data_IF_730444805900
#
_entry.id   IF_730444805900
#
_cell.length_a   1.000
_cell.length_b   1.000
_cell.length_c   1.000
_cell.angle_alpha   90.00
_cell.angle_beta   90.00
_cell.angle_gamma   90.00
#
_symmetry.space_group_name_H-M   'P 1'
#
loop_
_entity.id
_entity.type
_entity.pdbx_description
1 polymer ?
#
# COMPACT_ATOMS: atom_id res chain seq x y z
N UNK A 1 -16.52 -6.15 -15.20
CA UNK A 1 -15.54 -4.74 -15.84
C UNK A 1 -16.41 -3.74 -14.71
N UNK A 2 -16.32 -3.69 -13.25
CA UNK A 2 -16.10 -2.68 -12.71
C UNK A 2 -15.23 -1.29 -12.86
N UNK A 3 -15.51 -0.51 -12.93
CA UNK A 3 -14.48 0.81 -13.15
C UNK A 3 -13.59 0.41 -14.21
N UNK A 4 -14.16 0.18 -15.36
CA UNK A 4 -13.56 0.18 -16.54
C UNK A 4 -13.92 1.50 -17.57
N UNK A 5 -12.30 1.93 -17.81
CA UNK A 5 -12.30 3.63 -18.81
C UNK A 5 -11.27 3.90 -18.06
N UNK A 6 -10.72 4.97 -18.37
CA UNK A 6 -9.73 5.89 -18.15
C UNK A 6 -8.72 5.86 -16.39
N UNK A 7 -7.78 5.56 -16.29
CA UNK A 7 -7.29 6.19 -14.48
C UNK A 7 -7.72 7.56 -14.67
N UNK A 8 -8.69 7.31 -13.62
CA UNK A 8 -9.18 8.43 -12.99
C UNK A 8 -9.77 8.18 -11.13
N UNK A 9 -8.73 8.33 -10.22
CA UNK A 9 -8.50 8.28 -8.86
C UNK A 9 -9.38 8.70 -8.64
N UNK A 10 -9.79 9.82 -8.84
CA UNK A 10 -11.22 10.64 -8.29
C UNK A 10 -12.68 9.59 -8.40
N UNK A 11 -12.57 8.28 -9.04
CA UNK A 11 -13.50 7.14 -9.25
C UNK A 11 -13.58 6.98 -7.63
N UNK A 12 -12.62 6.34 -7.38
CA UNK A 12 -12.67 5.24 -5.88
C UNK A 12 -12.40 6.04 -5.07
N UNK A 13 -11.60 7.40 -5.16
CA UNK A 13 -12.24 8.32 -4.16
C UNK A 13 -13.43 8.93 -3.75
N UNK A 14 -14.41 9.42 -4.47
CA UNK A 14 -15.70 9.43 -4.32
C UNK A 14 -16.35 8.64 -4.22
N UNK A 15 -16.32 7.08 -4.04
CA UNK A 15 -16.76 6.19 -3.58
C UNK A 15 -16.74 5.69 -2.45
N UNK A 16 -14.80 5.98 -1.79
CA UNK A 16 -15.04 6.00 -0.29
C UNK A 16 -15.36 6.90 0.36
N UNK A 17 -15.32 7.92 0.04
CA UNK A 17 -16.45 9.07 0.37
C UNK A 17 -17.72 9.12 1.02
N UNK A 18 -18.17 8.34 0.31
CA UNK A 18 -19.56 7.97 0.41
C UNK A 18 -20.04 6.97 1.67
N UNK A 19 -18.42 6.71 2.24
CA UNK A 19 -18.82 5.55 3.11
C UNK A 19 -18.87 4.25 2.27
N UNK A 20 -18.45 3.77 1.16
CA UNK A 20 -18.25 2.63 0.96
C UNK A 20 -17.20 1.65 0.81
N UNK A 21 -17.24 1.01 1.46
CA UNK A 21 -15.64 0.22 1.91
C UNK A 21 -15.69 -1.07 1.06
N UNK A 22 -16.51 -1.45 0.76
CA UNK A 22 -16.22 -3.05 -0.18
C UNK A 22 -17.14 -2.62 -1.59
N UNK A 23 -16.78 -3.50 -2.64
CA UNK A 23 -17.13 -3.36 -4.10
C UNK A 23 -17.51 -4.59 -4.19
N UNK A 24 -18.41 -5.70 -4.27
CA UNK A 24 -18.50 -6.42 -5.01
C UNK A 24 -18.92 -7.09 -6.62
N UNK A 25 -17.80 -7.36 -7.27
CA UNK A 25 -18.22 -7.80 -9.22
C UNK A 25 -18.04 -8.98 -9.21
N UNK A 26 -18.36 -9.06 -10.68
CA UNK A 26 -17.53 -10.11 -11.39
C UNK A 26 -16.14 -10.30 -11.85
N UNK A 27 -15.51 -8.35 -12.18
CA UNK A 27 -14.69 -8.45 -12.33
C UNK A 27 -14.20 -7.12 -12.28
N UNK A 28 -13.56 -6.69 -12.20
CA UNK A 28 -12.51 -5.32 -12.02
C UNK A 28 -11.48 -4.44 -13.51
N UNK A 29 -11.48 -3.50 -13.32
CA UNK A 29 -10.70 -2.75 -14.31
C UNK A 29 -9.10 -2.99 -13.43
N UNK A 30 -8.30 -2.92 -14.25
CA UNK A 30 -7.05 -3.27 -13.36
C UNK A 30 -6.42 -2.16 -12.55
N UNK A 31 -6.68 -0.81 -13.15
CA UNK A 31 -6.24 0.24 -12.38
C UNK A 31 -7.23 0.74 -11.21
N UNK A 32 -8.63 0.46 -11.46
CA UNK A 32 -9.73 0.79 -10.64
C UNK A 32 -9.42 -0.24 -9.35
N UNK A 33 -9.13 -1.70 -9.65
CA UNK A 33 -8.91 -2.98 -8.66
C UNK A 33 -7.70 -2.02 -7.96
N UNK A 34 -5.93 -1.43 -8.62
CA UNK A 34 -5.09 -1.60 -7.68
C UNK A 34 -5.48 -0.05 -7.12
N UNK A 35 -6.35 1.15 -7.28
CA UNK A 35 -6.62 2.10 -6.63
C UNK A 35 -7.61 2.26 -5.43
N UNK A 36 -8.55 0.99 -5.54
CA UNK A 36 -9.14 0.75 -4.61
C UNK A 36 -8.79 0.16 -2.97
N UNK A 37 -7.48 -0.66 -3.52
CA UNK A 37 -6.20 -1.02 -2.19
C UNK A 37 -5.58 0.31 -1.80
N UNK A 38 -5.16 1.39 -2.34
CA UNK A 38 -4.59 2.84 -2.18
C UNK A 38 -5.44 3.23 -1.42
N UNK A 39 -7.07 3.15 -1.42
CA UNK A 39 -7.83 4.06 -1.14
C UNK A 39 -8.51 2.77 0.48
N UNK A 40 -7.88 2.31 0.76
CA UNK A 40 -8.21 1.33 1.95
C UNK A 40 -10.01 0.73 1.56
N UNK A 41 -9.94 0.33 0.42
CA UNK A 41 -11.26 -0.12 -0.05
C UNK A 41 -11.07 -1.39 -0.55
N UNK A 42 -12.02 -2.41 0.12
CA UNK A 42 -12.12 -3.81 -0.48
C UNK A 42 -12.59 -4.14 -1.70
N UNK A 43 -12.05 -4.03 -3.53
CA UNK A 43 -13.01 -4.66 -4.60
C UNK A 43 -12.96 -6.32 -4.66
N UNK A 44 -13.92 -7.06 -4.24
CA UNK A 44 -14.29 -8.27 -4.02
C UNK A 44 -15.05 -8.88 -5.43
N UNK A 45 -13.96 -10.29 -5.71
CA UNK A 45 -14.45 -10.68 -6.91
C UNK A 45 -15.53 -11.91 -6.34
N UNK A 46 -16.40 -12.35 -7.32
CA UNK A 46 -17.07 -13.23 -6.71
C UNK A 46 -17.82 -13.71 -8.27
N UNK A 47 -17.87 -15.01 -8.50
CA UNK A 47 -19.18 -15.98 -9.27
C UNK A 47 -20.36 -15.33 -9.90
N UNK A 48 -20.70 -15.46 -10.99
CA UNK A 48 -21.62 -14.34 -11.37
C UNK A 48 -23.39 -14.87 -10.56
N UNK A 49 -23.35 -16.19 -10.49
CA UNK A 49 -24.48 -16.79 -9.87
C UNK A 49 -24.39 -16.65 -8.41
N UNK A 50 -22.91 -16.35 -7.52
CA UNK A 50 -23.47 -15.89 -6.29
C UNK A 50 -23.62 -14.38 -6.28
N UNK A 51 -23.11 -13.33 -6.96
CA UNK A 51 -23.32 -12.46 -7.00
C UNK A 51 -24.92 -12.00 -7.24
N UNK A 52 -25.63 -12.91 -8.11
CA UNK A 52 -27.30 -12.76 -8.38
C UNK A 52 -27.82 -12.72 -7.27
N UNK A 53 -27.82 -13.79 -6.44
CA UNK A 53 -28.08 -14.20 -5.42
C UNK A 53 -27.62 -13.00 -4.18
N UNK A 54 -26.80 -12.37 -3.74
CA UNK A 54 -26.63 -11.79 -2.61
C UNK A 54 -27.36 -10.18 -3.87
N UNK A 55 -27.77 -9.75 -5.09
CA UNK A 55 -28.64 -8.76 -5.57
C UNK A 55 -29.90 -9.52 -5.19
N UNK A 56 -30.11 -10.65 -5.10
CA UNK A 56 -31.71 -10.96 -4.32
C UNK A 56 -31.75 -10.51 -2.77
N UNK A 57 -30.79 -11.07 -1.91
CA UNK A 57 -30.95 -10.55 -1.05
C UNK A 57 -31.07 -9.20 -0.74
N UNK A 58 -29.89 -8.34 -1.10
CA UNK A 58 -29.82 -6.92 -1.47
C UNK A 58 -31.59 -6.06 -1.76
N UNK A 59 -31.97 -6.83 -2.91
CA UNK A 59 -33.50 -6.41 -2.84
C UNK A 59 -34.63 -5.84 -1.71
N UNK A 60 -33.92 -6.59 -0.46
CA UNK A 60 -34.82 -5.91 0.57
C UNK A 60 -33.90 -5.05 1.92
N UNK A 61 -34.84 -3.83 1.82
CA UNK A 61 -34.20 -2.69 2.38
C UNK A 61 -33.62 -3.28 3.78
N UNK A 62 -32.42 -2.90 3.81
CA UNK A 62 -32.12 -3.24 5.93
C UNK A 62 -31.19 -4.31 6.17
N UNK A 63 -31.35 -5.67 4.55
CA UNK A 63 -30.64 -6.38 4.68
C UNK A 63 -28.95 -5.87 4.60
N UNK A 64 -28.20 -6.71 5.91
CA UNK A 64 -27.22 -6.73 6.05
C UNK A 64 -26.73 -8.03 5.30
N UNK A 65 -25.56 -7.82 4.47
CA UNK A 65 -24.37 -8.94 4.28
C UNK A 65 -23.18 -8.59 5.05
N UNK A 66 -22.41 -9.49 5.31
CA UNK A 66 -21.23 -9.31 6.20
C UNK A 66 -19.88 -9.62 5.55
N UNK A 67 -19.00 -8.78 4.91
CA UNK A 67 -17.99 -9.04 4.59
C UNK A 67 -16.67 -9.57 5.29
N UNK A 68 -16.26 -10.76 6.25
CA UNK A 68 -15.36 -10.96 6.44
C UNK A 68 -14.03 -11.19 6.10
N UNK A 69 -13.28 -10.26 5.94
CA UNK A 69 -11.86 -10.30 5.40
C UNK A 69 -10.88 -10.57 6.18
N UNK A 70 -10.57 -11.25 7.03
CA UNK A 70 -10.08 -11.97 8.22
C UNK A 70 -10.20 -13.32 7.84
N UNK A 71 -11.60 -13.96 7.33
CA UNK A 71 -11.85 -15.50 7.31
C UNK A 71 -12.05 -15.61 5.90
N UNK A 72 -11.86 -14.35 5.46
CA UNK A 72 -12.15 -14.46 3.56
C UNK A 72 -13.21 -14.91 3.33
N UNK A 73 -14.73 -14.48 3.83
CA UNK A 73 -15.77 -14.93 3.03
C UNK A 73 -16.79 -13.59 3.60
N UNK A 74 -17.97 -13.66 2.33
CA UNK A 74 -18.95 -13.16 2.58
C UNK A 74 -20.14 -13.79 3.03
N UNK A 75 -20.40 -13.39 4.08
CA UNK A 75 -21.92 -14.32 4.96
C UNK A 75 -23.35 -13.35 4.67
N UNK A 76 -24.15 -14.00 3.90
CA UNK A 76 -25.58 -14.04 3.66
C UNK A 76 -26.33 -13.81 5.51
N UNK A 77 -27.82 -12.98 5.05
CA UNK A 77 -28.70 -12.81 6.36
C UNK A 77 -28.72 -14.37 6.32
N UNK A 78 -28.94 -15.20 6.09
CA UNK A 78 -29.48 -16.65 6.33
C UNK A 78 -28.21 -17.66 6.88
N UNK A 79 -26.82 -17.10 6.89
CA UNK A 79 -25.78 -18.02 6.84
C UNK A 79 -25.12 -18.18 6.22
N UNK A 80 -25.64 -18.05 4.64
CA UNK A 80 -24.56 -18.76 3.67
C UNK A 80 -23.85 -18.22 3.52
N UNK A 81 -22.12 -18.99 3.22
CA UNK A 81 -21.16 -18.16 3.31
C UNK A 81 -20.47 -18.56 2.11
N UNK A 82 -20.10 -17.23 1.26
CA UNK A 82 -18.85 -17.50 -0.36
C UNK A 82 -17.83 -17.07 -0.04
N UNK A 83 -17.03 -18.16 -0.04
CA UNK A 83 -15.58 -17.56 -0.07
C UNK A 83 -14.71 -17.04 -1.08
N UNK A 84 -13.78 -16.10 -1.10
CA UNK A 84 -13.21 -15.16 -2.09
C UNK A 84 -11.82 -15.34 -1.40
N UNK A 85 -11.05 -14.64 -2.62
CA UNK A 85 -9.67 -15.11 -2.72
C UNK A 85 -8.89 -13.26 -2.78
N UNK A 86 -8.05 -13.14 -1.78
CA UNK A 86 -7.00 -11.78 -1.79
C UNK A 86 -5.47 -12.04 -1.46
N UNK A 87 -4.91 -11.05 -2.25
CA UNK A 87 -3.40 -11.26 -2.35
C UNK A 87 -3.06 -10.57 -0.64
N UNK A 88 -2.63 -11.73 0.72
CA UNK A 88 -1.64 -11.84 1.65
C UNK A 88 -1.32 -10.78 2.03
N UNK A 89 -0.48 -9.73 1.27
CA UNK A 89 -0.03 -8.08 1.70
C UNK A 89 -1.50 -7.22 1.66
N UNK A 90 -2.25 -7.38 0.81
CA UNK A 90 -3.62 -6.55 -0.06
C UNK A 90 -4.01 -6.87 1.73
N UNK A 91 -4.37 -7.91 1.91
CA UNK A 91 -5.17 -8.43 2.89
C UNK A 91 -4.80 -7.56 4.05
N UNK A 92 -3.18 -8.11 4.30
CA UNK A 92 -2.73 -7.13 5.68
C UNK A 92 -3.08 -5.73 5.79
N UNK A 93 -2.43 -4.72 4.76
CA UNK A 93 -2.85 -3.71 4.47
C UNK A 93 -4.13 -3.17 5.09
N UNK A 94 -5.44 -3.89 4.04
CA UNK A 94 -6.84 -3.70 4.48
C UNK A 94 -7.08 -3.88 6.26
N UNK A 95 -6.42 -4.65 7.02
CA UNK A 95 -6.71 -5.19 8.15
C UNK A 95 -6.25 -4.06 9.21
N UNK A 96 -5.01 -4.17 9.16
CA UNK A 96 -4.23 -3.34 10.18
C UNK A 96 -4.17 -1.57 9.42
N UNK A 97 -5.05 -1.13 8.33
CA UNK A 97 -5.36 0.09 8.26
C UNK A 97 -3.74 0.58 7.66
N UNK A 98 -2.77 -0.17 7.22
CA UNK A 98 -1.85 0.63 6.28
C UNK A 98 -1.59 1.16 5.31
N UNK A 99 -1.63 1.92 4.84
CA UNK A 99 -1.43 2.75 3.78
C UNK A 99 0.58 2.67 3.80
N UNK A 100 0.55 3.32 2.03
CA UNK A 100 1.50 3.11 1.34
C UNK A 100 3.19 3.84 3.06
N UNK A 101 2.32 4.64 3.58
CA UNK A 101 2.93 5.82 4.37
C UNK A 101 3.53 4.85 5.86
N UNK A 102 2.08 4.43 6.20
CA UNK A 102 2.27 3.04 7.29
C UNK A 102 3.44 2.05 6.94
N UNK A 103 3.10 1.68 5.82
CA UNK A 103 4.51 0.49 5.38
C UNK A 103 5.81 0.78 5.12
N UNK A 104 5.65 2.05 5.22
CA UNK A 104 7.49 2.74 5.36
C UNK A 104 7.89 2.78 6.64
N UNK A 105 6.73 3.65 7.15
CA UNK A 105 6.71 4.14 8.67
C UNK A 105 7.17 2.17 9.57
N UNK A 106 7.21 1.24 9.15
CA UNK A 106 7.43 -0.15 10.14
C UNK A 106 8.81 -0.19 9.62
N UNK A 107 8.92 0.60 8.46
CA UNK A 107 10.41 0.67 8.49
C UNK A 107 11.90 1.50 9.14
N UNK A 108 11.01 2.41 10.15
CA UNK A 108 11.82 3.70 10.23
C UNK A 108 13.07 3.35 10.99
N UNK A 109 13.39 1.91 11.49
CA UNK A 109 14.46 1.80 12.26
C UNK A 109 15.49 1.28 11.24
N UNK A 110 14.79 0.49 10.38
CA UNK A 110 15.95 -0.20 9.20
C UNK A 110 16.38 1.32 8.29
N UNK A 111 15.73 2.19 8.14
CA UNK A 111 15.97 3.33 7.14
C UNK A 111 16.73 3.99 8.03
N UNK A 112 16.73 4.55 9.81
CA UNK A 112 17.52 5.01 10.75
C UNK A 112 18.96 4.39 10.28
N UNK A 113 19.21 3.11 10.63
CA UNK A 113 19.97 2.56 10.77
C UNK A 113 21.28 2.45 8.73
N UNK A 114 19.96 2.26 8.22
CA UNK A 114 20.70 2.70 6.66
C UNK A 114 21.36 3.80 6.46
N UNK A 115 20.44 5.11 7.16
CA UNK A 115 21.17 6.68 7.14
C UNK A 115 22.50 6.94 7.51
N UNK A 116 22.28 6.68 8.84
CA UNK A 116 23.41 6.35 10.21
C UNK A 116 24.83 5.98 9.17
N UNK A 117 24.51 4.68 8.60
CA UNK A 117 25.40 3.88 7.79
C UNK A 117 26.42 4.76 6.79
N UNK A 118 25.17 5.75 6.01
CA UNK A 118 25.39 5.80 5.11
C UNK A 118 25.77 7.41 5.06
N UNK A 119 25.74 8.02 6.20
CA UNK A 119 26.77 9.24 6.39
C UNK A 119 27.83 9.00 6.81
N UNK A 120 28.13 7.83 7.54
CA UNK A 120 29.57 7.43 7.62
C UNK A 120 29.92 7.20 6.82
N UNK A 121 29.91 6.35 5.69
CA UNK A 121 30.67 5.80 4.44
C UNK A 121 30.96 6.97 3.42
N UNK A 122 29.82 7.61 3.07
CA UNK A 122 29.71 8.52 2.26
C UNK A 122 28.82 9.65 2.49
N UNK A 123 29.92 10.81 3.33
CA UNK A 123 29.17 11.90 4.01
C UNK A 123 29.46 13.23 3.16
N UNK A 124 30.03 13.12 1.39
CA UNK A 124 29.48 14.24 0.72
C UNK A 124 28.41 13.51 0.04
N UNK A 125 27.33 13.43 0.28
CA UNK A 125 26.02 12.52 -0.05
C UNK A 125 24.89 13.11 0.97
N UNK A 126 25.37 13.95 1.82
CA UNK A 126 24.37 14.74 2.93
C UNK A 126 24.07 16.06 2.19
N UNK A 127 24.56 16.07 1.59
CA UNK A 127 24.17 17.23 0.78
C UNK A 127 25.68 18.56 1.07
N UNK A 128 25.15 19.85 0.75
CA UNK A 128 25.96 20.74 1.31
C UNK A 128 25.84 21.19 2.52
N UNK A 129 25.70 20.08 3.67
CA UNK A 129 25.18 20.67 5.04
C UNK A 129 26.35 21.67 5.65
N UNK A 130 25.91 22.39 6.50
CA UNK A 130 26.92 23.39 7.18
C UNK A 130 27.82 22.43 7.94
N UNK A 131 28.10 21.09 8.15
CA UNK A 131 28.72 20.00 8.52
C UNK A 131 29.76 19.74 7.52
N UNK A 132 30.69 20.54 7.03
CA UNK A 132 31.79 20.26 6.48
C UNK A 132 32.79 19.09 7.63
N UNK A 133 32.66 17.60 7.42
CA UNK A 133 33.76 17.19 8.09
C UNK A 133 35.22 18.17 8.23
N UNK A 134 35.77 18.64 9.24
CA UNK A 134 37.00 18.47 9.32
C UNK A 134 38.23 18.00 8.58
N UNK A 135 38.09 16.65 8.16
CA UNK A 135 38.79 15.70 6.99
C UNK A 135 37.57 14.86 6.55
N UNK A 136 37.97 14.88 5.41
CA UNK A 136 37.65 14.45 4.32
C UNK A 136 38.44 13.32 3.87
N UNK A 137 37.97 11.70 4.50
CA UNK A 137 38.27 10.63 4.21
C UNK A 137 38.40 9.98 2.67
N UNK A 138 39.12 10.76 2.26
CA UNK A 138 39.54 9.88 0.68
C UNK A 138 39.58 8.33 0.49
N UNK A 139 39.47 7.46 -0.35
CA UNK A 139 39.52 5.99 -0.53
C UNK A 139 41.19 6.14 -0.53
N UNK A 140 41.72 5.33 0.60
CA UNK A 140 43.38 5.03 0.25
C UNK A 140 43.99 5.12 -1.21
N UNK A 141 43.13 4.41 -2.17
CA UNK A 141 43.58 3.86 -3.63
C UNK A 141 43.20 5.63 -4.38
N UNK A 142 42.63 6.71 -3.98
CA UNK A 142 42.22 7.90 -4.78
C UNK A 142 43.68 8.36 -5.00
N UNK A 143 44.11 9.09 -6.73
CA UNK A 143 44.30 9.67 -7.06
C UNK A 143 45.11 10.72 -6.45
N UNK A 144 44.23 11.66 -5.62
CA UNK A 144 44.25 12.48 -4.66
C UNK A 144 44.46 12.65 -3.28
N UNK A 145 44.80 11.42 -3.13
CA UNK A 145 45.43 10.93 -1.60
C UNK A 145 46.82 11.55 -1.26
N UNK A 146 47.36 11.93 -1.79
CA UNK A 146 48.98 12.08 -1.77
C UNK A 146 49.54 13.20 -1.56
N UNK A 147 48.97 14.44 -1.48
CA UNK A 147 49.58 15.64 -0.86
C UNK A 147 49.29 16.31 0.40
N UNK A 148 48.47 15.63 1.45
CA UNK A 148 48.17 15.90 3.03
C UNK A 148 49.78 16.03 4.05
N UNK A 149 50.78 16.11 3.28
CA UNK A 149 51.79 16.22 4.43
C UNK A 149 52.88 17.15 3.60
N UNK A 150 52.69 18.56 3.77
CA UNK A 150 54.00 19.60 3.84
C UNK A 150 53.42 20.57 4.31
N UNK A 151 53.38 20.79 5.81
CA UNK A 151 53.02 22.53 6.41
C UNK A 151 53.72 21.94 7.54
N UNK A 152 55.06 22.64 8.22
CA UNK A 152 55.16 23.36 9.03
C UNK A 152 55.06 23.85 9.99
#
# INVERSE_FOLDING_TARGET
>A
NFGCGSSREHAPWSINDLGIRCIISTSFADIFYNNCFNNGMLPLTLPRDQIETLLEDAATPGTEITVDLENQKVIRPNGDEYSFEIDVFRKNCLVNGLDKIGLTLEKVDEISAFETKRSELYPWLDGASVRVPDEVMMYPESPFAKEATAAA
#
